data_IF_540441533938
#
_entry.id   IF_540441533938
#
_cell.length_a   1.000
_cell.length_b   1.000
_cell.length_c   1.000
_cell.angle_alpha   90.00
_cell.angle_beta   90.00
_cell.angle_gamma   90.00
#
_symmetry.space_group_name_H-M   'P 1'
#
loop_
_entity.id
_entity.type
_entity.pdbx_description
1 polymer ?
#
# COMPACT_ATOMS: atom_id res chain seq x y z
N UNK A 1 -23.86 32.95 -25.40
CA UNK A 1 -23.57 31.70 -24.41
C UNK A 1 -24.00 31.24 -23.57
N UNK A 2 -25.36 30.15 -23.56
CA UNK A 2 -26.01 30.15 -21.68
C UNK A 2 -25.02 30.03 -20.55
N UNK A 3 -25.42 30.41 -20.16
CA UNK A 3 -24.03 30.32 -18.57
C UNK A 3 -24.18 29.38 -17.91
N UNK A 4 -25.27 28.43 -18.17
CA UNK A 4 -25.34 27.16 -17.50
C UNK A 4 -24.48 26.13 -18.72
N UNK A 5 -24.53 26.50 -20.16
CA UNK A 5 -23.71 25.70 -20.60
C UNK A 5 -21.99 25.98 -20.39
N UNK A 6 -22.08 27.10 -20.09
CA UNK A 6 -20.37 27.53 -20.00
C UNK A 6 -20.10 26.66 -18.51
N UNK A 7 -20.63 26.52 -17.29
CA UNK A 7 -20.87 25.91 -16.19
C UNK A 7 -21.00 24.36 -16.25
N UNK A 8 -21.29 23.92 -16.92
CA UNK A 8 -21.54 22.72 -17.45
C UNK A 8 -19.89 22.01 -18.34
N UNK A 9 -19.96 22.89 -19.03
CA UNK A 9 -18.36 22.96 -19.64
C UNK A 9 -17.50 22.99 -18.86
N UNK A 10 -17.15 23.47 -18.24
CA UNK A 10 -16.35 23.81 -17.20
C UNK A 10 -16.16 22.78 -16.25
N UNK A 11 -16.87 21.98 -15.94
CA UNK A 11 -16.93 21.01 -14.61
C UNK A 11 -17.05 19.96 -15.57
N UNK A 12 -17.38 19.76 -16.39
CA UNK A 12 -16.78 18.52 -17.42
C UNK A 12 -14.76 18.58 -17.55
N UNK A 13 -14.70 19.84 -17.85
CA UNK A 13 -13.03 19.49 -18.14
C UNK A 13 -12.67 19.51 -16.49
N UNK A 14 -12.86 20.48 -16.18
CA UNK A 14 -12.52 19.88 -14.69
C UNK A 14 -12.61 18.03 -13.93
N UNK A 15 -12.93 17.15 -14.39
CA UNK A 15 -13.44 16.45 -13.60
C UNK A 15 -12.22 15.71 -14.99
N UNK A 16 -12.42 15.63 -16.17
CA UNK A 16 -11.60 15.18 -17.08
C UNK A 16 -9.69 15.52 -16.57
N UNK A 17 -9.84 16.76 -15.76
CA UNK A 17 -8.35 17.16 -15.54
C UNK A 17 -7.86 16.27 -14.23
N UNK A 18 -9.11 16.46 -13.30
CA UNK A 18 -8.69 15.60 -12.20
C UNK A 18 -8.90 14.11 -12.42
N UNK A 19 -9.38 13.57 -13.14
CA UNK A 19 -9.71 11.82 -13.77
C UNK A 19 -7.63 11.69 -14.27
N UNK A 20 -6.83 12.74 -15.19
CA UNK A 20 -6.07 12.44 -15.68
C UNK A 20 -4.98 12.42 -14.95
N UNK A 21 -5.18 13.71 -14.04
CA UNK A 21 -3.74 14.14 -12.83
C UNK A 21 -3.74 12.57 -11.77
N UNK A 22 -4.74 12.40 -11.33
CA UNK A 22 -5.26 11.13 -10.74
C UNK A 22 -4.61 10.25 -11.17
N UNK A 23 -4.86 9.69 -12.51
CA UNK A 23 -4.45 8.46 -12.96
C UNK A 23 -3.17 8.72 -13.38
N UNK A 24 -2.13 9.63 -13.62
CA UNK A 24 -0.86 9.91 -13.77
C UNK A 24 -0.17 9.46 -12.34
N UNK A 25 -0.28 10.48 -10.98
CA UNK A 25 -0.11 10.21 -9.85
C UNK A 25 -0.01 8.54 -9.87
N UNK A 26 -1.55 7.90 -9.86
CA UNK A 26 -1.66 6.32 -9.49
C UNK A 26 0.00 5.73 -10.37
N UNK A 27 -0.18 5.66 -11.80
CA UNK A 27 0.48 5.12 -12.58
C UNK A 27 2.15 5.40 -12.08
N UNK A 28 2.40 6.75 -11.40
CA UNK A 28 3.66 7.60 -11.23
C UNK A 28 4.24 6.64 -9.69
N UNK A 29 3.10 6.66 -8.90
CA UNK A 29 3.08 5.91 -7.68
C UNK A 29 3.72 4.24 -7.93
N UNK A 30 2.59 3.32 -8.80
CA UNK A 30 3.49 2.11 -9.22
C UNK A 30 4.65 1.78 -9.58
N UNK A 31 5.32 2.77 -10.97
CA UNK A 31 6.58 2.53 -10.67
C UNK A 31 7.47 2.88 -9.76
N UNK A 32 7.60 3.34 -8.79
CA UNK A 32 8.10 4.15 -7.54
C UNK A 32 8.25 2.45 -6.77
N UNK A 33 6.91 2.04 -7.14
CA UNK A 33 6.75 0.77 -6.09
C UNK A 33 7.67 -0.53 -6.16
N UNK A 34 7.48 -0.73 -8.16
CA UNK A 34 8.48 -1.82 -8.63
C UNK A 34 9.89 -1.56 -8.13
N UNK A 35 10.32 0.25 -8.55
CA UNK A 35 11.61 0.30 -8.36
C UNK A 35 12.15 -0.44 -6.89
N UNK A 36 11.25 -0.27 -5.85
CA UNK A 36 11.66 -0.25 -4.60
C UNK A 36 11.71 -1.77 -4.57
N UNK A 37 10.69 -2.45 -4.80
CA UNK A 37 10.29 -3.76 -4.97
C UNK A 37 11.76 -4.34 -5.08
N UNK A 38 12.40 -3.77 -6.32
CA UNK A 38 13.89 -4.76 -7.32
C UNK A 38 14.62 -4.16 -6.20
N UNK A 39 14.91 -2.79 -5.77
CA UNK A 39 15.67 -2.20 -4.79
C UNK A 39 15.99 -3.46 -3.54
N UNK A 40 15.05 -3.33 -2.58
CA UNK A 40 15.18 -4.59 -1.37
C UNK A 40 14.60 -5.76 -1.92
N UNK A 41 14.88 -6.72 -3.32
CA UNK A 41 14.82 -7.97 -3.37
C UNK A 41 15.24 -8.62 -2.63
N UNK A 42 16.55 -8.01 -2.07
CA UNK A 42 17.72 -9.52 -0.90
C UNK A 42 17.63 -9.40 0.16
N UNK A 43 16.45 -8.42 0.52
CA UNK A 43 15.77 -8.37 1.96
C UNK A 43 14.40 -9.26 1.95
N UNK A 44 14.76 -10.54 2.17
CA UNK A 44 13.59 -11.31 2.77
C UNK A 44 12.19 -10.82 3.45
N UNK A 45 11.11 -10.73 2.89
CA UNK A 45 10.13 -10.54 4.43
C UNK A 45 9.39 -11.63 4.10
N UNK A 46 9.35 -12.65 4.98
CA UNK A 46 8.44 -14.17 5.04
C UNK A 46 7.51 -14.08 6.01
N UNK A 47 6.42 -15.09 5.81
CA UNK A 47 5.81 -15.51 6.82
C UNK A 47 6.07 -16.51 8.14
N UNK A 48 7.30 -17.51 7.30
CA UNK A 48 7.89 -18.03 8.14
C UNK A 48 8.01 -17.62 9.82
N UNK A 49 8.12 -18.16 11.17
CA UNK A 49 8.17 -17.73 12.33
C UNK A 49 9.19 -17.85 12.06
N UNK A 50 10.75 -19.21 11.92
CA UNK A 50 12.14 -18.95 12.06
C UNK A 50 12.68 -19.09 10.80
N UNK A 51 13.52 -18.51 10.33
CA UNK A 51 14.20 -18.46 9.24
C UNK A 51 15.63 -19.70 9.56
N UNK A 52 15.75 -20.52 8.62
CA UNK A 52 16.81 -21.56 8.50
C UNK A 52 18.06 -20.97 8.54
N UNK A 53 19.04 -20.88 9.47
CA UNK A 53 20.18 -20.46 9.11
C UNK A 53 20.95 -21.76 9.22
N UNK A 54 21.72 -21.35 8.17
CA UNK A 54 22.96 -21.95 7.45
C UNK A 54 24.04 -22.31 8.59
N UNK A 55 24.66 -23.48 8.42
CA UNK A 55 25.70 -23.73 9.23
C UNK A 55 26.80 -22.70 9.21
N UNK A 56 27.38 -22.19 10.75
CA UNK A 56 27.94 -21.33 10.92
C UNK A 56 27.58 -19.67 10.75
N UNK A 57 26.78 -19.57 11.00
CA UNK A 57 25.86 -18.77 11.61
C UNK A 57 24.82 -18.25 12.57
N UNK A 58 24.43 -17.09 12.76
CA UNK A 58 23.73 -17.09 14.29
C UNK A 58 23.00 -15.88 14.14
N UNK A 59 21.92 -15.42 14.66
CA UNK A 59 20.94 -14.41 15.06
C UNK A 59 21.94 -13.61 16.22
N UNK A 60 22.44 -12.60 15.94
CA UNK A 60 22.87 -11.16 16.78
C UNK A 60 22.43 -10.47 17.49
N UNK A 61 20.98 -9.90 16.97
CA UNK A 61 20.57 -9.08 16.86
C UNK A 61 18.83 -9.27 16.59
N UNK A 62 17.89 -9.34 16.94
CA UNK A 62 16.35 -8.88 16.41
C UNK A 62 15.57 -7.77 17.40
N UNK A 63 14.52 -7.50 16.30
CA UNK A 63 13.61 -6.45 16.57
C UNK A 63 12.34 -6.20 16.02
N UNK A 64 11.70 -5.40 16.45
CA UNK A 64 10.20 -5.43 16.16
C UNK A 64 10.41 -4.05 15.11
N UNK A 65 10.03 -4.73 13.52
CA UNK A 65 9.97 -3.89 12.09
C UNK A 65 8.15 -3.89 12.08
N UNK A 66 7.95 -2.60 10.90
CA UNK A 66 6.62 -1.94 10.71
C UNK A 66 6.83 -1.29 10.03
N UNK A 67 5.95 -1.06 8.94
CA UNK A 67 5.24 -0.21 7.77
C UNK A 67 3.83 -0.05 8.24
N UNK A 68 3.33 0.94 7.49
CA UNK A 68 2.09 1.44 7.51
C UNK A 68 1.60 2.26 6.23
N UNK A 69 0.37 2.45 5.57
CA UNK A 69 0.29 3.19 4.88
C UNK A 69 -1.55 3.46 5.07
N UNK A 70 -2.02 4.53 4.62
CA UNK A 70 -3.33 5.32 4.49
C UNK A 70 -3.92 5.28 3.03
N UNK A 71 -4.77 4.47 2.47
CA UNK A 71 -5.27 4.68 1.15
C UNK A 71 -6.69 5.63 1.11
N UNK A 72 -6.27 6.61 0.49
CA UNK A 72 -7.68 7.46 0.32
C UNK A 72 -8.57 6.90 -1.17
N UNK A 73 -9.88 6.32 -0.45
CA UNK A 73 -10.64 6.16 -1.80
C UNK A 73 -11.38 7.53 -2.41
N UNK A 74 -10.69 7.82 -3.59
CA UNK A 74 -11.27 8.89 -4.26
C UNK A 74 -12.80 8.72 -4.71
N UNK A 75 -13.33 10.19 -4.38
CA UNK A 75 -14.84 10.43 -4.83
C UNK A 75 -15.02 9.74 -6.44
N UNK A 76 -14.18 9.85 -7.25
CA UNK A 76 -14.76 9.40 -8.45
C UNK A 76 -14.38 7.67 -8.47
N UNK A 77 -13.32 6.98 -7.66
CA UNK A 77 -13.31 5.93 -7.79
C UNK A 77 -14.85 5.35 -7.08
N UNK A 78 -15.25 5.99 -5.61
CA UNK A 78 -16.53 5.73 -5.02
C UNK A 78 -18.29 5.65 -6.50
N UNK A 79 -18.02 6.61 -7.59
CA UNK A 79 -18.56 6.96 -8.04
C UNK A 79 -19.21 5.80 -9.15
N UNK A 80 -17.62 5.22 -9.78
CA UNK A 80 -17.44 4.24 -10.74
C UNK A 80 -17.55 2.86 -10.03
N UNK A 81 -17.22 2.91 -8.63
CA UNK A 81 -17.62 1.38 -7.50
C UNK A 81 -19.56 1.06 -7.49
N UNK A 82 -19.81 2.55 -7.33
CA UNK A 82 -21.50 2.44 -6.70
C UNK A 82 -22.65 2.16 -8.39
N UNK A 83 -21.72 2.67 -9.56
CA UNK A 83 -22.47 2.10 -10.84
C UNK A 83 -22.23 0.56 -10.83
N UNK A 84 -20.62 0.12 -10.97
CA UNK A 84 -20.88 -1.53 -10.79
C UNK A 84 -21.39 -2.63 -9.28
N UNK A 85 -22.06 -1.52 -8.63
CA UNK A 85 -22.83 -2.49 -7.32
C UNK A 85 -24.16 -2.64 -8.02
N UNK A 86 -24.34 -2.05 -9.40
CA UNK A 86 -25.67 -2.29 -10.02
C UNK A 86 -25.32 -3.59 -10.69
N UNK A 87 -24.77 -3.60 -11.44
CA UNK A 87 -24.83 -4.81 -12.11
C UNK A 87 -23.95 -6.07 -11.53
N UNK A 88 -23.05 -5.63 -10.20
CA UNK A 88 -22.12 -7.01 -9.19
C UNK A 88 -20.99 -7.41 -9.83
N UNK A 89 -20.44 -8.11 -9.35
CA UNK A 89 -18.99 -8.47 -9.80
C UNK A 89 -18.02 -7.63 -8.81
N UNK A 90 -17.01 -7.52 -9.34
CA UNK A 90 -15.60 -7.53 -8.40
C UNK A 90 -14.80 -5.78 -8.93
N UNK A 91 -14.59 -5.27 -7.78
CA UNK A 91 -14.47 -3.80 -7.63
C UNK A 91 -13.11 -3.56 -8.20
N UNK A 92 -12.78 -3.48 -9.36
CA UNK A 92 -11.57 -3.40 -9.52
C UNK A 92 -10.54 -2.14 -9.29
N UNK A 93 -11.53 -0.83 -9.15
CA UNK A 93 -11.12 0.25 -8.34
C UNK A 93 -10.55 -0.09 -6.65
N UNK A 94 -11.19 -0.94 -6.18
CA UNK A 94 -11.15 -1.19 -5.16
C UNK A 94 -9.26 -2.23 -4.91
N UNK A 95 -9.69 -3.36 -5.42
CA UNK A 95 -8.61 -4.03 -5.96
C UNK A 95 -7.40 -3.30 -6.47
N UNK A 96 -7.14 -2.63 -7.44
CA UNK A 96 -6.39 -1.72 -7.27
C UNK A 96 -5.37 -0.67 -5.92
N UNK A 97 -6.52 -0.23 -5.46
CA UNK A 97 -6.29 0.25 -4.13
C UNK A 97 -5.44 -0.50 -2.96
N UNK A 98 -5.94 -1.54 -2.98
CA UNK A 98 -5.71 -2.50 -1.91
C UNK A 98 -4.12 -3.47 -2.36
N UNK A 99 -4.00 -3.59 -3.45
CA UNK A 99 -2.60 -3.92 -4.16
C UNK A 99 -1.57 -3.27 -3.89
N UNK A 100 -1.88 -1.74 -4.24
CA UNK A 100 -0.68 -0.78 -4.10
C UNK A 100 -0.72 -0.81 -2.27
N UNK A 101 -1.50 -0.24 -1.44
CA UNK A 101 -1.68 -0.69 -0.20
C UNK A 101 -1.00 -1.47 0.69
N UNK A 102 -1.05 -2.94 0.31
CA UNK A 102 0.24 -3.98 0.62
C UNK A 102 1.22 -3.86 0.31
N UNK A 103 1.26 -3.83 -1.42
CA UNK A 103 2.71 -3.50 -1.66
C UNK A 103 3.37 -2.30 -0.87
N UNK A 104 2.85 -0.86 -0.87
CA UNK A 104 3.50 0.08 0.22
C UNK A 104 3.52 -0.18 1.47
N UNK A 105 2.97 -1.04 2.21
CA UNK A 105 2.97 -1.27 3.57
C UNK A 105 4.06 -2.54 4.04
N UNK A 106 4.10 -2.93 2.75
CA UNK A 106 5.29 -4.37 3.22
C UNK A 106 7.05 -3.88 2.68
N UNK A 107 7.06 -2.64 1.22
CA UNK A 107 8.14 -1.74 1.32
C UNK A 107 8.49 -0.70 2.58
N UNK A 108 7.24 -0.64 3.00
CA UNK A 108 8.08 0.41 4.30
C UNK A 108 8.61 -0.25 5.39
N UNK A 109 8.34 -1.29 5.64
CA UNK A 109 8.63 -2.65 6.63
C UNK A 109 9.73 -3.05 6.19
N UNK A 110 9.86 -3.03 5.19
CA UNK A 110 11.61 -3.69 4.37
C UNK A 110 12.51 -2.64 4.37
N UNK A 111 12.41 -1.43 3.83
CA UNK A 111 13.22 0.08 4.18
C UNK A 111 13.11 0.26 5.79
N UNK A 112 12.33 0.43 6.92
CA UNK A 112 12.58 -0.26 8.20
C UNK A 112 13.52 -1.04 8.72
N UNK A 113 13.63 -2.46 7.98
CA UNK A 113 14.65 -3.03 8.79
C UNK A 113 15.84 -3.44 8.09
N UNK A 114 16.07 -3.07 6.78
CA UNK A 114 17.39 -1.77 6.20
C UNK A 114 17.98 -0.86 6.89
N UNK A 115 17.02 -0.17 6.98
CA UNK A 115 17.31 1.06 8.00
C UNK A 115 18.04 0.49 9.68
N UNK A 116 17.44 -0.59 10.16
CA UNK A 116 18.02 -1.05 11.24
C UNK A 116 18.77 -1.60 11.25
N UNK A 117 20.07 -2.36 9.84
CA UNK A 117 20.74 -3.38 9.50
C UNK A 117 19.84 -4.59 9.70
N UNK A 118 19.01 -5.68 9.47
CA UNK A 118 18.55 -6.25 9.67
C UNK A 118 18.63 -7.27 7.99
N UNK A 119 18.99 -8.20 8.23
CA UNK A 119 19.16 -9.10 6.91
C UNK A 119 18.03 -9.61 6.50
N UNK A 120 17.13 -9.99 7.28
CA UNK A 120 15.46 -10.71 6.97
C UNK A 120 14.71 -9.99 7.91
N UNK A 121 13.56 -10.02 6.96
CA UNK A 121 12.42 -10.06 8.05
C UNK A 121 11.44 -11.18 8.45
N UNK A 122 11.07 -11.65 9.32
CA UNK A 122 10.37 -13.23 9.92
C UNK A 122 8.68 -12.42 10.50
N UNK A 123 8.25 -13.70 10.48
CA UNK A 123 6.76 -13.92 10.69
C UNK A 123 5.82 -12.50 10.39
N UNK A 124 6.00 -12.51 8.72
CA UNK A 124 5.22 -11.20 8.24
C UNK A 124 3.70 -11.28 8.31
N UNK A 125 3.04 -10.19 8.89
CA UNK A 125 1.55 -10.38 9.05
C UNK A 125 1.08 -9.00 8.55
N UNK A 126 0.00 -8.77 7.97
CA UNK A 126 -0.34 -7.62 7.48
C UNK A 126 -1.84 -7.70 7.89
N UNK A 127 -2.47 -6.37 8.38
CA UNK A 127 -3.18 -6.05 8.67
C UNK A 127 -4.06 -4.71 7.80
N UNK A 128 -5.64 -4.71 8.02
CA UNK A 128 -6.19 -3.57 7.69
C UNK A 128 -7.05 -3.09 8.24
N UNK A 129 -7.07 -1.44 8.33
CA UNK A 129 -8.53 -1.14 9.29
C UNK A 129 -9.05 0.00 7.96
N UNK A 130 -10.14 0.00 8.52
CA UNK A 130 -11.29 1.11 8.49
C UNK A 130 -10.80 2.44 8.87
N UNK A 131 -10.52 3.28 8.48
CA UNK A 131 -10.47 4.97 8.58
C UNK A 131 -11.15 6.03 7.97
N UNK A 132 -12.16 6.32 8.93
CA UNK A 132 -12.78 7.41 8.93
C UNK A 132 -13.76 7.08 8.25
N UNK A 133 -15.37 7.83 8.21
CA UNK A 133 -16.58 7.51 7.72
C UNK A 133 -16.51 8.69 6.68
N UNK A 134 -16.75 8.54 5.00
CA UNK A 134 -16.78 9.10 4.27
C UNK A 134 -17.79 10.28 3.96
N UNK A 135 -19.04 10.14 4.81
CA UNK A 135 -20.15 10.94 5.22
C UNK A 135 -20.78 11.28 6.50
N UNK A 136 -20.94 12.50 6.63
CA UNK A 136 -21.64 13.03 8.01
C UNK A 136 -22.59 11.94 8.84
N UNK A 137 -23.07 10.68 8.11
CA UNK A 137 -23.79 9.92 8.64
C UNK A 137 -23.34 8.56 9.18
N UNK A 138 -21.98 9.13 8.82
CA UNK A 138 -20.78 7.45 10.00
C UNK A 138 -20.87 6.27 8.74
N UNK A 139 -21.75 6.62 7.23
CA UNK A 139 -22.19 5.76 6.17
C UNK A 139 -20.53 6.07 5.42
N UNK A 140 -20.11 4.69 5.01
CA UNK A 140 -18.93 4.75 3.79
C UNK A 140 -17.54 5.00 4.07
N UNK A 141 -17.07 4.07 3.66
CA UNK A 141 -15.37 4.01 4.29
C UNK A 141 -14.53 5.39 2.96
N UNK A 142 -13.62 6.28 4.06
CA UNK A 142 -13.04 7.18 3.70
C UNK A 142 -11.73 6.73 3.14
N UNK A 143 -10.83 6.04 4.23
CA UNK A 143 -9.38 5.52 3.99
C UNK A 143 -9.46 4.17 4.19
N UNK A 144 -8.64 3.36 3.50
CA UNK A 144 -8.58 2.26 4.71
C UNK A 144 -6.74 1.79 4.95
N UNK A 145 -6.65 1.76 6.04
CA UNK A 145 -5.19 1.49 6.67
C UNK A 145 -4.54 0.18 6.08
N UNK A 146 -3.39 -0.10 5.76
CA UNK A 146 -3.21 -1.14 5.41
C UNK A 146 -1.23 -1.56 6.49
N UNK A 147 -1.29 -2.02 7.63
CA UNK A 147 -0.26 -2.69 8.29
C UNK A 147 0.53 -3.46 8.20
N UNK A 148 1.77 -3.29 8.03
CA UNK A 148 2.60 -4.55 7.78
C UNK A 148 3.70 -4.62 8.96
N UNK A 149 4.21 -5.76 9.64
CA UNK A 149 4.53 -5.97 10.83
C UNK A 149 5.24 -7.38 10.83
N UNK A 150 6.74 -7.33 11.53
CA UNK A 150 6.87 -8.65 11.88
C UNK A 150 8.73 -8.56 12.47
N UNK A 151 9.54 -9.38 12.68
CA UNK A 151 10.66 -9.27 13.38
C UNK A 151 11.46 -9.08 12.34
N UNK A 152 12.58 -7.94 12.59
CA UNK A 152 13.79 -8.01 11.82
C UNK A 152 14.64 -8.75 12.48
N UNK A 153 15.40 -9.79 11.82
CA UNK A 153 16.93 -10.58 12.25
C UNK A 153 18.12 -9.92 11.81
N UNK A 154 19.01 -10.17 12.09
CA UNK A 154 20.77 -9.81 12.13
C UNK A 154 21.09 -10.90 12.26
N UNK A 155 21.67 -11.55 11.02
CA UNK A 155 22.48 -13.01 11.16
C UNK A 155 24.30 -12.11 10.67
N UNK A 156 24.63 -12.72 12.16
CA UNK A 156 26.15 -12.57 11.97
C UNK A 156 26.73 -14.35 11.81
N UNK A 157 28.08 -13.95 11.06
CA UNK A 157 29.17 -15.23 10.16
C UNK A 157 29.76 -15.88 12.02
N UNK A 158 29.96 -16.76 12.59
CA UNK A 158 30.60 -17.11 13.51
C UNK A 158 31.68 -17.27 13.65
N UNK A 159 32.97 -16.60 14.12
CA UNK A 159 34.25 -16.73 13.63
C UNK A 159 34.90 -16.05 12.56
N UNK A 160 34.03 -14.87 11.70
CA UNK A 160 34.55 -13.60 11.85
C UNK A 160 35.10 -12.22 12.61
#
# INVERSE_FOLDING_TARGET
MDPGLINLFLAGVMLLLAFGIGSWIESRHFKSIRRREEELKRLPAVTLERLPTPDGWDHDHSGLVHGHVVVSVDHFKRFVASLRQLFGGRIQAYESLMDRGRREAVLRLKEEAAKQGYHAVVNLRLESSRLASARRNGKGTAGIEVFAFGTGIRMRRLGA
#
